data_IF_498683879670
#
_entry.id   IF_498683879670
#
_cell.length_a   1.000
_cell.length_b   1.000
_cell.length_c   1.000
_cell.angle_alpha   90.00
_cell.angle_beta   90.00
_cell.angle_gamma   90.00
#
_symmetry.space_group_name_H-M   'P 1'
#
loop_
_entity.id
_entity.type
_entity.pdbx_description
1 polymer ?
#
# COMPACT_ATOMS: atom_id res chain seq x y z
N UNK A 1 -3.61 45.81 -8.05
CA UNK A 1 -4.40 46.57 -7.00
C UNK A 1 -3.75 46.23 -5.84
N UNK A 2 -3.26 47.68 -5.70
CA UNK A 2 -2.45 47.39 -4.06
C UNK A 2 -3.56 48.23 -2.77
N UNK A 3 -3.45 47.59 -1.43
CA UNK A 3 -4.62 47.83 -0.26
C UNK A 3 -3.93 49.46 0.39
N UNK A 4 -5.06 49.89 -0.06
CA UNK A 4 -4.94 51.23 0.74
C UNK A 4 -5.79 50.71 2.34
N UNK A 5 -5.98 51.30 3.58
CA UNK A 5 -6.68 51.30 4.56
C UNK A 5 -7.10 52.66 4.66
N UNK A 6 -8.15 53.25 4.94
CA UNK A 6 -8.70 54.47 5.11
C UNK A 6 -8.21 55.20 6.38
N UNK A 7 -7.94 54.33 7.37
CA UNK A 7 -7.58 54.80 8.42
C UNK A 7 -6.10 55.27 8.78
N UNK A 8 -5.46 54.37 8.15
CA UNK A 8 -3.52 54.47 8.22
C UNK A 8 -3.66 55.92 7.05
N UNK A 9 -4.69 56.20 6.13
CA UNK A 9 -4.65 57.60 5.34
C UNK A 9 -4.90 58.52 6.35
N UNK A 10 -5.88 58.53 7.27
CA UNK A 10 -6.42 59.51 8.37
C UNK A 10 -5.23 59.69 9.56
N UNK A 11 -4.58 58.80 9.95
CA UNK A 11 -3.48 58.85 10.47
C UNK A 11 -2.38 59.76 9.87
N UNK A 12 -2.05 59.07 9.17
CA UNK A 12 -1.04 60.01 7.86
C UNK A 12 -1.31 61.70 8.06
N UNK A 13 -2.17 62.00 8.00
CA UNK A 13 -3.09 63.40 8.11
C UNK A 13 -2.75 64.04 9.20
N UNK A 14 -3.03 63.44 10.29
CA UNK A 14 -3.38 63.60 11.63
C UNK A 14 -4.84 64.10 11.71
N UNK A 15 -5.45 62.94 11.40
CA UNK A 15 -6.96 62.98 11.49
C UNK A 15 -7.62 61.98 12.96
N UNK A 16 -7.79 62.34 14.09
CA UNK A 16 -7.85 61.28 14.72
C UNK A 16 -9.15 60.66 14.91
N UNK A 17 -10.06 60.95 14.59
CA UNK A 17 -11.42 59.96 14.11
C UNK A 17 -12.03 60.27 12.75
N UNK A 18 -12.32 58.96 12.35
CA UNK A 18 -13.21 58.94 11.23
C UNK A 18 -14.37 58.39 11.25
N UNK A 19 -15.25 58.78 11.50
CA UNK A 19 -16.82 58.60 11.14
C UNK A 19 -17.25 58.88 10.38
N UNK A 20 -18.71 58.47 10.25
CA UNK A 20 -19.40 58.42 8.89
C UNK A 20 -19.75 60.34 8.21
N UNK A 21 -20.26 60.70 9.62
CA UNK A 21 -20.40 62.16 9.65
C UNK A 21 -19.38 63.06 9.25
N UNK A 22 -18.20 62.41 9.69
CA UNK A 22 -16.98 63.34 9.43
C UNK A 22 -16.02 62.67 7.63
N UNK A 23 -16.13 61.90 7.36
CA UNK A 23 -15.53 61.40 6.07
C UNK A 23 -15.45 62.42 5.25
N UNK A 24 -16.67 62.99 4.81
CA UNK A 24 -16.45 64.19 3.87
C UNK A 24 -15.69 65.42 4.37
N UNK A 25 -15.57 65.93 5.65
CA UNK A 25 -14.61 66.97 5.76
C UNK A 25 -12.77 66.06 5.85
N UNK A 26 -12.81 64.65 6.16
CA UNK A 26 -11.65 63.74 6.08
C UNK A 26 -10.96 63.74 4.66
N UNK A 27 -12.12 63.38 3.58
CA UNK A 27 -11.90 63.69 2.28
C UNK A 27 -11.77 64.76 1.97
N UNK A 28 -11.70 66.05 1.97
CA UNK A 28 -12.06 67.66 1.41
C UNK A 28 -10.23 67.80 2.21
N UNK A 29 -10.24 67.48 3.16
CA UNK A 29 -9.07 67.55 4.21
C UNK A 29 -7.60 66.49 3.58
N UNK A 30 -7.94 65.26 3.24
CA UNK A 30 -6.72 64.38 2.60
C UNK A 30 -6.77 64.56 1.06
N UNK A 31 -7.62 64.84 -0.23
CA UNK A 31 -7.31 65.52 -1.02
C UNK A 31 -6.75 66.78 -1.32
N UNK A 32 -6.81 67.53 -0.24
CA UNK A 32 -5.90 68.62 -0.64
C UNK A 32 -4.76 68.63 -0.41
N UNK A 33 -4.30 67.87 0.94
CA UNK A 33 -3.29 67.52 1.20
C UNK A 33 -2.07 66.82 0.29
N UNK A 34 -3.32 66.81 -0.35
CA UNK A 34 -2.51 65.48 -1.48
C UNK A 34 -1.92 66.12 -2.89
N UNK A 35 -2.88 67.35 -3.42
CA UNK A 35 -2.58 68.16 -4.19
C UNK A 35 -1.33 68.57 -4.21
N UNK A 36 -0.98 69.39 -2.61
CA UNK A 36 -0.15 69.82 -2.36
C UNK A 36 0.95 69.00 -2.67
N UNK A 37 1.57 67.37 -2.27
CA UNK A 37 1.71 66.67 -1.88
C UNK A 37 2.17 65.80 -3.67
N UNK A 38 2.32 66.92 -4.69
CA UNK A 38 2.21 66.05 -6.40
C UNK A 38 1.76 64.96 -7.30
N UNK A 39 -0.19 64.85 -6.21
CA UNK A 39 -0.90 64.57 -6.23
C UNK A 39 -0.22 62.84 -5.81
N UNK A 40 0.33 62.40 -5.06
CA UNK A 40 1.35 61.03 -4.84
C UNK A 40 0.86 61.23 -2.58
N UNK A 41 0.60 59.96 -2.36
CA UNK A 41 0.95 60.32 -0.92
C UNK A 41 1.60 58.10 -0.98
N UNK A 42 2.66 58.56 0.69
CA UNK A 42 3.94 57.48 0.53
C UNK A 42 3.12 56.89 1.97
N UNK A 43 2.24 55.50 2.07
CA UNK A 43 1.68 54.52 3.11
C UNK A 43 2.43 53.65 3.10
N UNK A 44 3.41 53.25 3.98
CA UNK A 44 3.88 52.08 4.68
C UNK A 44 4.85 51.31 3.76
N UNK A 45 5.38 52.36 3.12
CA UNK A 45 6.40 52.12 1.49
C UNK A 45 5.80 52.01 0.28
N UNK A 46 4.15 52.34 0.11
CA UNK A 46 3.70 51.76 -0.84
C UNK A 46 3.23 53.35 -1.44
N UNK A 47 3.57 53.97 -2.57
CA UNK A 47 3.06 55.07 -3.41
C UNK A 47 1.57 55.09 -4.09
N UNK A 48 0.82 55.66 -3.65
CA UNK A 48 -0.72 55.79 -4.00
C UNK A 48 -1.03 56.87 -4.63
N UNK A 49 -1.34 57.18 -5.91
CA UNK A 49 -1.77 58.45 -6.54
C UNK A 49 -3.15 58.82 -5.45
N UNK A 50 -3.83 60.32 -6.10
CA UNK A 50 -4.78 60.97 -6.02
C UNK A 50 -5.64 59.89 -6.28
N UNK A 51 -5.74 59.46 -7.38
CA UNK A 51 -6.88 58.52 -8.28
C UNK A 51 -7.39 57.16 -7.35
N UNK A 52 -5.94 56.93 -7.06
CA UNK A 52 -6.52 55.56 -6.13
C UNK A 52 -6.90 56.49 -4.47
N UNK A 53 -7.03 57.23 -4.28
CA UNK A 53 -7.45 57.36 -2.96
C UNK A 53 -9.20 57.96 -3.24
N UNK A 54 -9.23 58.89 -4.55
CA UNK A 54 -10.47 58.84 -4.89
C UNK A 54 -11.49 57.85 -5.05
N UNK A 55 -10.76 56.80 -5.81
CA UNK A 55 -11.43 55.44 -5.61
C UNK A 55 -12.33 55.11 -4.53
N UNK A 56 -10.45 54.79 -3.37
CA UNK A 56 -11.05 54.79 -2.28
C UNK A 56 -12.27 55.13 -1.92
N UNK A 57 -12.31 56.35 -1.71
CA UNK A 57 -13.56 57.27 -1.23
C UNK A 57 -14.94 56.99 -1.59
N UNK A 58 -14.54 56.60 -3.22
CA UNK A 58 -16.05 56.41 -3.45
C UNK A 58 -16.51 55.06 -3.57
N UNK A 59 -15.53 53.44 -3.28
CA UNK A 59 -16.09 52.86 -2.78
C UNK A 59 -16.65 52.90 -1.48
N UNK A 60 -16.01 53.50 -0.08
CA UNK A 60 -16.66 53.84 0.91
C UNK A 60 -17.93 54.21 0.86
N UNK A 61 -18.56 55.59 0.06
CA UNK A 61 -19.30 56.01 -0.90
C UNK A 61 -20.06 54.89 -0.83
N UNK A 62 -20.27 54.21 -1.72
CA UNK A 62 -21.09 53.38 -2.39
C UNK A 62 -21.48 52.12 -1.77
N UNK A 63 -21.05 51.37 -0.02
CA UNK A 63 -21.31 50.67 0.33
C UNK A 63 -20.66 51.21 1.78
N UNK A 64 -21.77 51.37 2.95
CA UNK A 64 -20.90 51.68 4.22
C UNK A 64 -20.59 50.67 5.44
N UNK A 65 -20.95 49.19 4.58
CA UNK A 65 -20.22 48.32 5.28
C UNK A 65 -18.42 48.70 5.08
N UNK A 66 -18.28 48.78 4.11
CA UNK A 66 -16.62 48.63 3.40
C UNK A 66 -15.71 49.75 4.67
N UNK A 67 -16.45 50.76 5.48
CA UNK A 67 -16.01 51.38 6.34
C UNK A 67 -15.41 50.66 7.10
N UNK A 68 -16.65 49.93 7.65
CA UNK A 68 -16.38 48.73 9.06
C UNK A 68 -15.01 47.95 9.02
N UNK A 69 -15.02 47.45 7.54
CA UNK A 69 -14.30 46.66 6.85
C UNK A 69 -13.06 47.16 7.24
N UNK A 70 -12.29 48.40 6.77
CA UNK A 70 -10.92 49.16 6.88
C UNK A 70 -10.88 49.80 8.39
N UNK A 71 -12.16 49.20 8.96
CA UNK A 71 -11.62 49.80 10.75
C UNK A 71 -11.34 48.25 11.00
N UNK A 72 -11.74 47.46 10.81
CA UNK A 72 -11.36 46.06 11.28
C UNK A 72 -10.23 45.52 11.08
N UNK A 73 -9.92 45.99 9.37
CA UNK A 73 -8.46 45.43 8.90
C UNK A 73 -7.32 46.43 10.16
N UNK A 74 -7.76 47.38 9.96
CA UNK A 74 -6.87 48.10 11.25
C UNK A 74 -6.58 48.06 11.95
N UNK A 75 -7.75 47.27 13.05
CA UNK A 75 -7.48 47.08 14.19
C UNK A 75 -6.46 45.92 14.25
N UNK A 76 -6.19 44.69 13.43
CA UNK A 76 -6.16 43.67 13.32
C UNK A 76 -4.56 44.20 12.42
N UNK A 77 -3.75 44.61 13.38
CA UNK A 77 -2.16 45.00 12.78
C UNK A 77 -1.49 43.88 11.93
N UNK A 78 -1.52 42.68 12.73
CA UNK A 78 -1.33 41.70 11.55
C UNK A 78 -1.99 41.35 9.68
N UNK A 79 -3.07 41.41 10.02
CA UNK A 79 -3.53 41.71 8.65
C UNK A 79 -3.36 42.77 7.80
N UNK A 80 -3.37 43.87 8.46
CA UNK A 80 -3.33 45.04 8.17
C UNK A 80 -1.53 45.12 7.07
N UNK A 81 -0.74 45.11 7.91
CA UNK A 81 0.84 44.99 7.52
C UNK A 81 1.00 43.79 6.19
N UNK A 82 0.52 42.94 6.52
CA UNK A 82 0.37 41.88 5.59
C UNK A 82 -0.34 42.24 4.07
N UNK A 83 -1.50 42.68 4.04
CA UNK A 83 -1.97 43.22 2.70
C UNK A 83 -1.02 44.47 2.34
N UNK A 84 -0.28 45.18 2.90
CA UNK A 84 0.53 46.21 2.71
C UNK A 84 1.86 45.57 1.76
N UNK A 85 1.86 44.23 1.92
CA UNK A 85 3.26 43.15 1.13
C UNK A 85 4.19 43.14 2.53
N UNK A 86 3.81 43.03 3.18
CA UNK A 86 4.75 42.40 4.77
C UNK A 86 4.43 40.75 4.71
N UNK A 87 5.78 40.44 3.96
CA UNK A 87 5.67 38.70 3.70
C UNK A 87 6.50 38.24 5.31
N UNK A 88 6.86 39.07 6.04
CA UNK A 88 7.32 38.68 7.11
C UNK A 88 6.81 38.12 7.93
N UNK A 89 5.02 38.38 8.26
CA UNK A 89 3.99 37.73 8.98
C UNK A 89 3.23 36.87 8.48
N UNK A 90 3.99 35.42 9.32
CA UNK A 90 3.13 34.46 8.97
C UNK A 90 1.61 34.33 9.18
N UNK A 91 0.77 34.29 8.25
CA UNK A 91 -0.65 34.17 8.24
C UNK A 91 -1.17 32.51 9.78
N UNK A 92 -1.46 33.33 10.65
CA UNK A 92 -2.06 32.46 11.82
C UNK A 92 -3.45 32.42 12.11
N UNK A 93 -3.49 32.11 13.12
CA UNK A 93 -5.48 31.96 13.56
C UNK A 93 -6.05 33.16 13.95
N UNK A 94 -5.31 34.43 13.97
CA UNK A 94 -5.50 35.58 14.20
C UNK A 94 -5.57 36.51 12.60
N UNK A 95 -5.87 35.53 11.74
CA UNK A 95 -6.31 36.49 10.43
C UNK A 95 -7.64 35.72 10.35
N UNK A 96 -8.09 34.65 10.78
CA UNK A 96 -9.88 34.13 10.50
C UNK A 96 -10.59 34.54 11.49
N UNK A 97 -9.74 35.66 12.83
CA UNK A 97 -11.06 36.06 13.64
C UNK A 97 -11.26 37.79 13.92
N UNK A 98 -10.78 38.61 13.12
CA UNK A 98 -10.84 40.22 12.78
C UNK A 98 -12.27 40.19 13.47
N UNK A 99 -13.70 39.36 13.09
CA UNK A 99 -14.67 39.46 13.43
C UNK A 99 -15.63 38.85 13.85
N UNK A 100 -14.77 37.54 14.51
CA UNK A 100 -15.82 35.97 14.68
C UNK A 100 -16.92 35.87 13.59
N UNK A 101 -16.26 34.55 12.63
CA UNK A 101 -16.79 34.22 11.69
C UNK A 101 -17.19 35.46 10.96
N UNK A 102 -16.20 35.87 9.26
CA UNK A 102 -16.06 36.73 8.41
C UNK A 102 -17.19 36.59 7.71
N UNK A 103 -18.18 37.71 7.53
CA UNK A 103 -19.32 37.61 6.75
C UNK A 103 -18.79 37.29 4.98
N UNK A 104 -19.78 36.57 4.70
CA UNK A 104 -19.24 36.45 3.06
C UNK A 104 -18.86 37.72 2.37
N UNK A 105 -19.43 39.02 2.47
CA UNK A 105 -18.93 40.21 2.26
C UNK A 105 -17.34 40.56 2.24
N UNK A 106 -16.95 40.37 3.95
CA UNK A 106 -16.01 40.93 4.30
C UNK A 106 -14.81 39.94 3.55
N UNK A 107 -14.77 38.90 3.25
CA UNK A 107 -14.31 37.90 3.03
C UNK A 107 -14.39 38.05 1.21
N UNK A 108 -15.21 38.22 0.66
CA UNK A 108 -14.97 38.82 -0.81
C UNK A 108 -14.60 40.26 -0.94
N UNK A 109 -14.43 40.83 -0.25
CA UNK A 109 -14.02 42.11 -0.05
C UNK A 109 -12.39 42.40 -0.03
N UNK A 110 -12.27 41.20 0.92
CA UNK A 110 -10.26 41.11 1.45
C UNK A 110 -9.71 40.43 0.08
N UNK A 111 -10.17 39.36 -0.50
CA UNK A 111 -10.00 38.13 -1.14
C UNK A 111 -9.34 38.47 -2.52
N UNK A 112 -9.29 39.83 -3.01
CA UNK A 112 -8.27 40.20 -4.06
C UNK A 112 -7.20 40.70 -3.97
N UNK A 113 -6.91 41.42 -2.82
CA UNK A 113 -5.42 41.88 -2.28
C UNK A 113 -4.92 40.51 -1.43
N UNK A 114 -5.80 39.83 -0.38
CA UNK A 114 -4.95 38.79 0.26
C UNK A 114 -4.55 37.86 -0.63
N UNK A 115 -5.12 37.56 -1.97
CA UNK A 115 -4.73 36.49 -2.83
C UNK A 115 -3.61 36.97 -3.29
N UNK A 116 -3.35 37.97 -3.29
CA UNK A 116 -2.26 38.35 -4.32
C UNK A 116 -0.80 38.07 -3.37
N UNK A 117 -1.12 38.98 -1.69
CA UNK A 117 -0.07 38.82 -1.13
C UNK A 117 0.43 37.33 -0.65
N UNK A 118 -0.48 36.58 -0.20
CA UNK A 118 -0.59 35.22 0.05
C UNK A 118 -0.26 33.76 -0.96
N UNK A 119 -0.53 34.25 -2.23
CA UNK A 119 0.16 33.85 -3.37
C UNK A 119 1.51 33.60 -3.58
N UNK A 120 1.76 34.76 -3.51
CA UNK A 120 3.60 35.27 -3.77
C UNK A 120 3.93 34.10 -2.00
N UNK A 121 3.95 34.29 -0.50
CA UNK A 121 4.45 34.37 0.21
C UNK A 121 3.92 31.89 0.22
N UNK A 122 2.82 31.45 -0.55
CA UNK A 122 3.10 30.95 -0.19
C UNK A 122 3.56 30.01 -1.58
N UNK A 123 3.77 30.31 -2.70
CA UNK A 123 4.84 29.95 -3.37
C UNK A 123 6.51 29.74 -2.66
N UNK A 124 6.98 31.03 -1.98
CA UNK A 124 8.14 30.77 -2.12
C UNK A 124 7.96 29.95 -0.15
N UNK A 125 6.85 29.79 0.45
CA UNK A 125 7.05 28.33 1.54
C UNK A 125 6.93 27.13 0.85
N UNK A 126 6.50 26.96 -0.31
CA UNK A 126 6.57 25.43 -0.81
C UNK A 126 8.12 25.02 -1.50
N UNK A 127 8.59 26.48 -1.83
CA UNK A 127 10.25 26.41 -2.34
C UNK A 127 11.04 26.07 -1.36
N UNK A 128 10.45 26.97 0.16
CA UNK A 128 11.67 26.61 1.78
C UNK A 128 11.19 25.59 2.28
N UNK A 129 9.97 25.11 1.87
CA UNK A 129 9.43 23.79 2.93
C UNK A 129 9.40 24.38 4.53
N UNK A 130 8.55 25.64 4.20
CA UNK A 130 7.17 26.31 5.55
C UNK A 130 6.38 25.94 5.45
N UNK A 131 6.19 24.22 6.08
CA UNK A 131 5.27 23.59 6.67
C UNK A 131 3.73 24.59 7.03
N UNK A 132 4.06 25.03 7.78
CA UNK A 132 3.20 26.15 8.76
C UNK A 132 2.17 26.99 7.57
N UNK A 133 3.28 27.46 6.66
CA UNK A 133 2.61 28.47 5.89
C UNK A 133 1.29 27.49 4.94
N UNK A 134 2.11 26.44 4.38
CA UNK A 134 1.31 25.28 3.74
C UNK A 134 0.18 24.40 4.23
N UNK A 135 0.11 24.52 5.53
CA UNK A 135 -1.12 23.86 6.11
C UNK A 135 -1.94 24.87 6.33
N UNK A 136 -1.75 26.64 6.11
CA UNK A 136 -2.51 27.41 6.34
C UNK A 136 -3.88 27.61 5.31
N UNK A 137 -5.36 27.67 5.78
CA UNK A 137 -6.28 27.50 4.53
C UNK A 137 -6.68 28.93 4.77
N UNK A 138 -6.25 29.62 3.38
CA UNK A 138 -6.86 31.28 3.62
C UNK A 138 -7.95 31.75 3.28
N UNK A 139 -8.83 33.03 4.13
CA UNK A 139 -9.96 33.03 4.11
C UNK A 139 -10.10 33.77 3.18
N UNK A 140 -10.71 33.46 1.98
CA UNK A 140 -10.84 33.77 0.29
C UNK A 140 -12.39 33.28 0.25
N UNK A 141 -12.62 33.94 -0.73
CA UNK A 141 -13.35 33.31 -1.96
C UNK A 141 -13.03 32.66 -2.56
N UNK A 142 -13.25 30.98 -2.97
CA UNK A 142 -12.71 30.47 -3.80
C UNK A 142 -12.70 30.27 -5.19
N UNK A 143 -13.15 31.88 -5.84
CA UNK A 143 -12.42 32.01 -7.17
C UNK A 143 -10.82 32.45 -7.23
N UNK A 144 -10.72 33.12 -5.65
CA UNK A 144 -8.99 33.71 -5.68
C UNK A 144 -8.14 32.31 -5.54
N UNK A 145 -8.61 30.92 -5.70
CA UNK A 145 -7.68 29.96 -5.06
C UNK A 145 -7.27 29.41 -5.94
N UNK A 146 -7.43 29.69 -7.61
CA UNK A 146 -6.71 29.35 -8.39
C UNK A 146 -5.56 30.60 -8.43
N UNK A 147 -5.18 31.62 -8.57
CA UNK A 147 -4.68 32.77 -8.95
C UNK A 147 -3.25 32.32 -7.61
N UNK A 148 -3.79 31.89 -5.97
CA UNK A 148 -3.01 31.04 -5.22
C UNK A 148 -2.21 29.73 -6.01
N UNK A 149 -3.02 29.16 -6.25
CA UNK A 149 -2.23 27.22 -6.08
C UNK A 149 -1.96 27.46 -7.70
N UNK A 150 -2.34 28.37 -8.87
CA UNK A 150 -1.54 27.61 -9.82
C UNK A 150 -0.18 27.50 -10.31
N UNK A 151 0.37 28.19 -9.81
CA UNK A 151 2.17 28.00 -9.41
C UNK A 151 2.36 26.78 -8.89
N UNK A 152 1.95 26.66 -8.13
CA UNK A 152 2.10 25.51 -7.31
C UNK A 152 1.80 23.99 -8.15
N UNK A 153 0.45 24.19 -8.51
CA UNK A 153 0.14 23.16 -9.41
C UNK A 153 0.87 22.54 -10.81
N UNK A 154 1.36 24.00 -11.47
CA UNK A 154 2.28 23.83 -12.72
C UNK A 154 3.49 22.69 -12.00
N UNK A 155 3.98 23.32 -10.89
CA UNK A 155 4.82 22.61 -10.30
C UNK A 155 5.31 21.21 -10.09
N UNK A 156 3.90 20.47 -9.58
CA UNK A 156 3.02 19.30 -9.15
C UNK A 156 3.39 18.53 -10.41
N UNK A 157 2.53 19.11 -11.67
CA UNK A 157 2.47 18.47 -12.75
C UNK A 157 4.16 18.65 -13.57
N UNK A 158 4.64 19.39 -13.49
CA UNK A 158 5.98 19.70 -13.82
C UNK A 158 6.70 18.17 -12.94
N UNK A 159 6.59 17.89 -12.10
CA UNK A 159 7.27 16.96 -10.74
C UNK A 159 7.36 15.36 -11.04
N UNK A 160 5.82 15.63 -11.58
CA UNK A 160 4.84 14.17 -12.09
C UNK A 160 5.59 13.43 -13.32
N UNK A 161 5.33 14.25 -14.30
CA UNK A 161 6.01 14.33 -15.38
C UNK A 161 7.32 13.97 -15.30
N UNK A 162 8.37 14.48 -14.86
CA UNK A 162 9.89 14.21 -14.85
C UNK A 162 9.99 13.09 -13.91
N UNK A 163 9.30 12.20 -13.35
CA UNK A 163 9.49 11.21 -12.69
C UNK A 163 9.88 9.86 -13.31
N UNK A 164 10.97 9.21 -13.29
CA UNK A 164 11.40 8.07 -13.91
C UNK A 164 12.44 7.29 -12.80
N UNK A 165 12.26 6.08 -13.41
CA UNK A 165 13.09 4.86 -12.54
C UNK A 165 14.34 5.18 -11.83
N UNK A 166 14.96 6.17 -12.84
CA UNK A 166 16.56 6.10 -12.00
C UNK A 166 16.35 7.91 -11.14
N UNK A 167 15.23 8.07 -11.09
CA UNK A 167 14.99 9.62 -10.54
C UNK A 167 14.26 9.38 -8.94
N UNK A 168 13.31 8.56 -9.03
CA UNK A 168 12.06 8.65 -8.13
C UNK A 168 12.53 8.90 -6.54
N UNK A 169 13.34 8.39 -6.33
CA UNK A 169 13.74 8.36 -4.81
C UNK A 169 14.35 9.53 -4.58
N UNK A 170 15.34 10.25 -5.53
CA UNK A 170 15.66 11.65 -5.38
C UNK A 170 14.60 12.92 -5.14
N UNK A 171 13.62 12.57 -6.30
CA UNK A 171 12.89 13.43 -6.16
C UNK A 171 11.51 13.14 -5.83
N UNK A 172 11.43 11.79 -5.06
CA UNK A 172 9.78 11.89 -3.83
C UNK A 172 11.07 11.67 -2.83
N UNK A 173 11.87 11.89 -1.99
CA UNK A 173 12.22 11.96 -0.80
C UNK A 173 11.19 12.65 0.43
N UNK A 174 11.78 12.09 1.49
CA UNK A 174 10.75 12.60 2.85
C UNK A 174 10.63 13.94 3.23
N UNK A 175 11.38 14.86 2.66
CA UNK A 175 10.94 16.05 2.59
C UNK A 175 10.32 16.49 1.64
N UNK A 176 10.16 16.35 0.59
CA UNK A 176 9.40 16.38 -0.80
C UNK A 176 8.02 15.58 -0.21
N UNK A 177 7.86 14.57 0.37
CA UNK A 177 6.82 14.29 0.98
C UNK A 177 5.77 15.00 2.13
N UNK A 178 6.71 15.32 2.90
CA UNK A 178 6.23 16.08 3.66
C UNK A 178 5.47 17.36 3.28
N UNK A 179 6.17 18.38 2.57
CA UNK A 179 5.85 19.27 1.84
C UNK A 179 4.40 18.92 0.81
N UNK A 180 4.23 17.73 -0.09
CA UNK A 180 3.27 17.44 -0.29
C UNK A 180 2.08 17.19 0.59
N UNK A 181 2.29 16.50 1.42
CA UNK A 181 1.15 16.34 2.52
C UNK A 181 1.35 17.23 3.98
N UNK A 182 1.48 18.44 3.53
CA UNK A 182 1.14 19.76 4.40
C UNK A 182 0.39 20.86 3.43
N UNK A 183 0.07 20.05 1.84
CA UNK A 183 -0.61 20.64 0.89
C UNK A 183 -2.12 20.70 1.36
N UNK A 184 -3.54 21.81 1.02
CA UNK A 184 -4.77 21.71 1.74
C UNK A 184 -5.18 20.51 0.28
N UNK A 185 -6.25 19.94 0.78
CA UNK A 185 -7.41 19.18 0.04
C UNK A 185 -7.66 19.42 -1.25
N UNK A 186 -7.28 20.66 -1.34
CA UNK A 186 -7.04 21.31 -3.04
C UNK A 186 -6.54 20.77 -3.82
N UNK A 187 -5.29 19.97 -3.22
CA UNK A 187 -4.42 19.45 -3.92
C UNK A 187 -4.40 17.88 -3.78
N UNK A 188 -5.54 17.35 -3.56
CA UNK A 188 -5.57 15.75 -3.39
C UNK A 188 -5.61 14.82 -4.47
N UNK A 189 -6.02 16.00 -5.60
CA UNK A 189 -6.06 15.27 -6.91
C UNK A 189 -4.23 15.04 -7.42
N UNK A 190 -3.96 16.38 -7.26
CA UNK A 190 -1.99 15.99 -7.37
C UNK A 190 -1.65 15.05 -6.75
N UNK A 191 -1.47 14.96 -5.46
CA UNK A 191 -1.09 13.94 -4.81
C UNK A 191 -1.49 12.76 -5.25
N UNK A 192 -2.51 12.22 -5.20
CA UNK A 192 -3.09 11.22 -5.76
C UNK A 192 -2.24 11.01 -7.31
N UNK A 193 -2.28 11.77 -8.17
CA UNK A 193 -1.40 11.53 -9.40
C UNK A 193 -0.09 11.40 -9.22
N UNK A 194 0.51 11.52 -8.28
CA UNK A 194 1.82 11.49 -7.72
C UNK A 194 2.12 10.16 -7.70
N UNK A 195 1.28 9.78 -6.41
CA UNK A 195 1.44 8.62 -5.90
C UNK A 195 0.70 7.43 -6.87
N UNK A 196 0.17 7.44 -8.05
CA UNK A 196 -0.17 7.02 -8.99
C UNK A 196 0.87 6.61 -10.17
N UNK A 197 1.41 8.03 -10.30
CA UNK A 197 2.69 7.71 -11.21
C UNK A 197 3.73 6.97 -10.58
N UNK A 198 4.40 6.93 -8.92
CA UNK A 198 5.14 6.13 -8.42
C UNK A 198 5.13 5.31 -8.49
N UNK A 199 3.97 4.67 -8.27
CA UNK A 199 2.83 3.40 -8.62
C UNK A 199 3.48 2.64 -9.83
N UNK A 200 3.14 3.23 -10.77
CA UNK A 200 3.53 2.59 -12.56
C UNK A 200 4.90 2.84 -12.29
N UNK A 201 5.72 3.42 -11.57
CA UNK A 201 6.93 3.11 -12.01
C UNK A 201 7.72 2.14 -10.71
N UNK A 202 7.10 1.79 -10.25
CA UNK A 202 7.13 0.22 -8.67
C UNK A 202 6.93 -0.77 -10.21
N UNK A 203 5.78 -0.61 -10.56
CA UNK A 203 5.32 -1.63 -11.45
C UNK A 203 6.66 -1.83 -12.56
N UNK A 204 7.82 -0.73 -13.06
CA UNK A 204 8.23 -1.42 -14.11
C UNK A 204 9.76 -1.80 -13.66
N UNK A 205 9.94 -1.13 -11.92
CA UNK A 205 11.18 -2.15 -11.75
C UNK A 205 11.15 -3.52 -12.09
N UNK A 206 9.88 -3.72 -11.54
CA UNK A 206 9.91 -5.10 -11.48
C UNK A 206 9.38 -5.60 -13.05
N UNK A 207 8.90 -5.15 -13.56
CA UNK A 207 8.64 -5.80 -15.39
C UNK A 207 10.22 -5.83 -16.11
N UNK A 208 10.42 -4.58 -15.74
CA UNK A 208 11.80 -4.46 -16.81
C UNK A 208 13.26 -4.66 -16.11
N UNK A 209 13.58 -4.67 -14.83
CA UNK A 209 14.20 -5.53 -14.00
C UNK A 209 14.83 -6.20 -13.07
N UNK A 210 13.57 -6.72 -13.27
CA UNK A 210 12.74 -7.76 -12.36
C UNK A 210 13.62 -7.82 -10.81
N UNK A 211 13.30 -6.76 -10.82
CA UNK A 211 13.82 -6.13 -9.07
C UNK A 211 12.65 -5.74 -7.81
N UNK A 212 12.99 -6.89 -7.58
CA UNK A 212 11.55 -6.69 -6.25
C UNK A 212 11.74 -5.79 -5.16
N UNK A 213 13.05 -5.66 -4.99
CA UNK A 213 13.43 -5.06 -4.06
C UNK A 213 13.22 -3.31 -4.33
N UNK A 214 13.81 -3.06 -5.71
CA UNK A 214 13.07 -2.00 -5.96
C UNK A 214 11.54 -1.62 -5.76
N UNK A 215 11.12 -2.19 -7.03
CA UNK A 215 9.58 -2.14 -6.68
C UNK A 215 8.96 -1.95 -5.19
N UNK A 216 9.07 -2.80 -4.76
CA UNK A 216 8.64 -2.39 -2.83
C UNK A 216 9.12 -1.09 -2.34
N UNK A 217 10.55 -0.55 -2.60
CA UNK A 217 11.40 0.58 -2.32
C UNK A 217 10.06 1.83 -3.03
N UNK A 218 10.59 1.59 -3.88
CA UNK A 218 9.25 2.48 -4.66
C UNK A 218 7.93 2.54 -4.54
N UNK A 219 7.12 1.35 -4.28
CA UNK A 219 5.70 1.51 -4.02
C UNK A 219 5.77 2.46 -2.54
N UNK A 220 6.78 2.05 -1.52
CA UNK A 220 6.38 2.56 -0.08
C UNK A 220 6.62 4.04 0.13
N UNK A 221 7.16 4.85 -1.22
CA UNK A 221 7.10 6.42 -1.03
C UNK A 221 5.66 6.55 -1.91
N UNK A 222 5.25 5.88 -2.54
CA UNK A 222 3.75 5.99 -2.80
C UNK A 222 2.76 5.99 -1.58
N UNK A 223 2.66 4.87 -0.78
CA UNK A 223 2.05 5.18 0.81
C UNK A 223 2.74 6.18 1.45
N UNK A 224 3.60 6.53 1.57
CA UNK A 224 3.31 7.94 2.17
C UNK A 224 2.85 9.33 2.24
N UNK A 225 2.16 9.04 0.45
CA UNK A 225 1.94 10.29 0.24
C UNK A 225 0.27 10.37 0.88
N UNK A 226 -0.25 11.08 1.20
CA UNK A 226 -1.43 11.52 1.90
C UNK A 226 -2.60 11.69 0.54
N UNK A 227 -3.40 10.44 -0.07
CA UNK A 227 -4.00 10.60 -1.20
C UNK A 227 -5.27 9.46 -0.95
N UNK A 228 -5.96 9.99 -2.14
CA UNK A 228 -7.56 9.50 -1.94
C UNK A 228 -7.30 8.23 -1.67
N UNK A 229 -9.14 7.90 -1.30
CA UNK A 229 -9.37 6.12 -1.20
C UNK A 229 -8.87 5.27 -1.87
N UNK A 230 -9.58 6.05 -3.21
CA UNK A 230 -9.68 5.11 -4.76
C UNK A 230 -8.13 4.72 -4.92
N UNK A 231 -7.45 5.83 -4.54
CA UNK A 231 -5.80 5.71 -4.98
C UNK A 231 -4.94 4.44 -3.85
N UNK A 232 -5.37 4.81 -2.45
CA UNK A 232 -4.87 3.93 -1.70
C UNK A 232 -5.42 2.17 -1.90
N UNK A 233 -6.86 2.14 -2.53
CA UNK A 233 -7.08 0.83 -2.63
C UNK A 233 -6.15 -0.16 -3.91
N UNK A 234 -6.04 1.00 -4.83
CA UNK A 234 -4.75 0.30 -5.85
C UNK A 234 -3.56 0.09 -5.54
N UNK A 235 -3.27 0.99 -4.65
CA UNK A 235 -1.23 0.69 -3.60
C UNK A 235 -1.64 -1.07 -2.75
N UNK A 236 -2.68 -1.03 -2.48
CA UNK A 236 -2.51 -1.99 -1.43
C UNK A 236 -3.24 -3.24 -2.12
N UNK A 237 -3.85 -3.39 -3.11
CA UNK A 237 -4.01 -3.95 -4.34
C UNK A 237 -2.50 -4.73 -4.90
N UNK A 238 -1.32 -3.62 -5.16
CA UNK A 238 -0.07 -3.62 -5.97
C UNK A 238 0.86 -4.59 -5.12
N UNK A 239 0.49 -3.94 -3.31
CA UNK A 239 1.28 -4.40 -2.22
C UNK A 239 0.79 -5.73 -2.39
N UNK A 240 -0.12 -6.53 -2.09
CA UNK A 240 -0.73 -8.12 -2.35
C UNK A 240 0.34 -8.41 -3.22
N UNK A 241 -0.19 -8.20 -4.64
CA UNK A 241 0.89 -8.68 -5.96
C UNK A 241 2.15 -8.64 -5.43
N UNK A 242 2.70 -8.13 -5.27
CA UNK A 242 4.57 -8.04 -4.85
C UNK A 242 4.70 -9.21 -3.67
N UNK A 243 3.81 -9.29 -2.54
CA UNK A 243 3.97 -9.99 -1.24
C UNK A 243 4.03 -11.28 -2.20
N UNK A 244 2.71 -12.11 -3.12
CA UNK A 244 2.57 -13.19 -3.88
C UNK A 244 3.96 -13.12 -4.32
N UNK A 245 4.36 -12.66 -5.39
CA UNK A 245 5.64 -12.87 -6.52
C UNK A 245 6.10 -12.86 -5.48
N UNK A 246 6.52 -12.43 -4.27
CA UNK A 246 7.83 -12.64 -2.98
C UNK A 246 8.06 -13.90 -2.42
N UNK A 247 6.53 -14.46 -2.11
CA UNK A 247 6.26 -15.70 -1.51
C UNK A 247 6.70 -16.82 -2.88
N UNK A 248 6.07 -16.58 -3.89
CA UNK A 248 6.25 -17.58 -4.77
C UNK A 248 8.24 -17.68 -5.75
N UNK A 249 8.74 -16.29 -5.24
CA UNK A 249 9.95 -16.39 -5.87
C UNK A 249 10.59 -17.33 -4.54
N UNK A 250 10.55 -17.17 -3.06
CA UNK A 250 11.06 -17.88 -2.29
C UNK A 250 10.71 -18.99 -2.38
N UNK A 251 9.52 -19.75 -2.58
CA UNK A 251 9.21 -20.80 -3.06
C UNK A 251 10.04 -21.68 -4.21
N UNK A 252 10.40 -21.48 -5.17
CA UNK A 252 11.24 -21.60 -6.30
C UNK A 252 12.66 -21.91 -5.98
N UNK A 253 13.06 -20.66 -5.38
CA UNK A 253 14.31 -20.95 -4.83
C UNK A 253 14.74 -21.65 -3.62
N UNK A 254 13.31 -22.54 -3.03
CA UNK A 254 13.72 -23.64 -2.25
C UNK A 254 13.83 -25.18 -3.02
N UNK A 255 12.68 -24.98 -4.14
CA UNK A 255 12.26 -25.57 -5.62
C UNK A 255 14.02 -25.98 -5.93
N UNK A 256 14.40 -25.37 -6.27
CA UNK A 256 15.76 -25.41 -7.06
C UNK A 256 16.85 -25.62 -6.29
N UNK A 257 16.94 -25.39 -4.82
CA UNK A 257 17.85 -25.78 -3.85
C UNK A 257 17.57 -27.32 -3.65
N UNK A 258 16.39 -27.81 -4.01
CA UNK A 258 16.04 -29.78 -3.43
C UNK A 258 16.74 -30.54 -4.75
N UNK A 259 16.23 -29.27 -6.15
CA UNK A 259 16.95 -30.10 -7.20
C UNK A 259 18.10 -30.27 -7.57
N UNK A 260 19.32 -29.34 -6.70
CA UNK A 260 20.54 -29.19 -7.09
C UNK A 260 20.95 -30.19 -6.00
N UNK A 261 20.05 -30.92 -4.37
CA UNK A 261 20.44 -31.64 -4.06
C UNK A 261 19.90 -33.33 -4.07
N UNK A 262 19.11 -33.02 -5.06
CA UNK A 262 18.65 -34.14 -5.93
C UNK A 262 19.58 -34.59 -6.74
N UNK A 263 19.79 -33.58 -7.79
CA UNK A 263 21.06 -34.31 -8.74
C UNK A 263 22.50 -34.51 -8.17
N UNK A 264 23.30 -33.70 -6.89
CA UNK A 264 24.05 -34.16 -6.52
C UNK A 264 23.80 -35.82 -5.58
N UNK A 265 22.51 -36.48 -5.39
CA UNK A 265 22.42 -37.70 -4.70
C UNK A 265 22.47 -38.55 -5.29
N UNK A 266 22.19 -38.31 -7.12
CA UNK A 266 22.40 -38.99 -8.13
C UNK A 266 23.66 -39.34 -9.03
N UNK A 267 24.42 -38.23 -8.53
CA UNK A 267 25.83 -38.17 -8.68
C UNK A 267 26.48 -39.59 -7.80
N UNK A 268 26.29 -39.15 -6.67
CA UNK A 268 26.54 -40.17 -5.35
C UNK A 268 26.56 -41.44 -5.35
N UNK A 269 25.20 -41.57 -6.25
CA UNK A 269 24.78 -43.00 -6.19
C UNK A 269 25.49 -43.93 -6.93
N UNK A 270 25.94 -42.75 -8.68
CA UNK A 270 26.60 -43.33 -9.52
C UNK A 270 28.06 -44.07 -8.66
N UNK A 271 28.55 -43.28 -8.55
CA UNK A 271 29.93 -43.39 -8.18
C UNK A 271 30.47 -44.43 -6.47
N UNK A 272 29.04 -44.41 -5.89
CA UNK A 272 29.19 -45.45 -4.50
C UNK A 272 28.86 -46.58 -4.61
N UNK A 273 29.57 -47.53 -4.18
CA UNK A 273 28.77 -49.21 -4.12
C UNK A 273 28.36 -49.23 -2.83
N UNK A 274 28.56 -48.13 -1.75
CA UNK A 274 27.90 -47.92 -0.39
C UNK A 274 26.60 -46.98 0.32
N UNK A 275 25.67 -47.51 0.82
CA UNK A 275 24.77 -46.29 0.55
C UNK A 275 24.89 -46.02 1.70
N UNK A 276 25.14 -46.72 3.38
CA UNK A 276 25.48 -46.08 4.23
C UNK A 276 26.91 -44.56 4.03
N UNK A 277 27.36 -44.41 3.27
CA UNK A 277 28.57 -43.62 3.19
C UNK A 277 27.61 -42.43 2.59
N UNK A 278 27.01 -42.70 1.69
CA UNK A 278 25.85 -41.44 1.01
C UNK A 278 25.24 -40.78 1.84
N UNK A 279 24.63 -41.67 2.83
CA UNK A 279 23.88 -41.06 3.87
C UNK A 279 23.82 -40.22 4.83
N UNK A 280 25.43 -40.43 5.48
CA UNK A 280 26.23 -39.44 6.00
C UNK A 280 26.69 -38.53 5.39
N UNK A 281 27.34 -38.17 4.28
CA UNK A 281 27.55 -37.18 3.49
C UNK A 281 26.30 -36.25 3.13
N UNK A 282 25.48 -37.00 3.01
CA UNK A 282 24.01 -35.84 2.93
C UNK A 282 23.13 -35.55 3.75
N UNK A 283 23.31 -36.27 4.88
CA UNK A 283 22.38 -35.78 6.42
C UNK A 283 22.52 -34.36 7.13
N UNK A 284 23.94 -34.19 7.05
CA UNK A 284 24.12 -32.63 7.80
C UNK A 284 23.58 -31.65 6.83
N UNK A 285 23.48 -31.75 5.30
CA UNK A 285 23.44 -30.74 4.37
C UNK A 285 21.86 -31.14 3.65
N UNK A 286 20.89 -32.25 4.56
CA UNK A 286 19.63 -32.08 4.49
C UNK A 286 18.77 -31.65 5.37
N UNK A 287 19.69 -31.25 6.88
CA UNK A 287 19.27 -31.14 7.85
C UNK A 287 19.14 -29.66 8.25
N UNK A 288 19.52 -28.78 6.85
CA UNK A 288 18.63 -27.31 6.63
C UNK A 288 17.59 -27.10 5.57
N UNK A 289 17.27 -27.86 4.91
CA UNK A 289 16.00 -27.38 4.60
C UNK A 289 15.13 -28.18 5.09
N UNK A 290 13.76 -27.67 5.15
CA UNK A 290 12.31 -28.15 5.69
C UNK A 290 12.11 -29.15 5.45
N UNK A 291 12.22 -29.84 6.27
CA UNK A 291 12.53 -31.21 7.02
C UNK A 291 11.26 -32.06 6.66
N UNK A 292 9.64 -31.81 6.26
CA UNK A 292 9.08 -32.45 6.59
C UNK A 292 9.01 -32.96 4.81
N UNK A 293 9.40 -32.36 3.64
CA UNK A 293 9.60 -32.93 2.31
C UNK A 293 10.69 -33.42 2.16
N UNK A 294 11.78 -33.72 2.81
CA UNK A 294 12.56 -34.12 2.65
C UNK A 294 12.71 -35.25 3.45
N UNK A 295 11.95 -35.43 4.61
CA UNK A 295 11.80 -36.65 5.44
C UNK A 295 11.08 -37.55 4.29
N UNK A 296 10.04 -37.09 3.71
CA UNK A 296 9.24 -37.74 2.76
C UNK A 296 9.45 -38.84 1.80
N UNK A 297 11.26 -37.82 0.97
CA UNK A 297 11.32 -38.61 -0.18
C UNK A 297 13.02 -39.45 0.58
N UNK A 298 13.61 -39.05 1.90
CA UNK A 298 13.86 -40.36 2.42
C UNK A 298 13.78 -41.25 2.91
N UNK A 299 12.06 -41.51 3.07
CA UNK A 299 11.28 -42.77 3.40
C UNK A 299 11.27 -43.24 2.34
N UNK A 300 10.48 -42.60 1.00
CA UNK A 300 10.51 -43.01 -0.46
C UNK A 300 11.86 -43.49 -0.91
N UNK A 301 12.75 -43.39 -0.18
CA UNK A 301 14.06 -43.80 -1.21
C UNK A 301 14.58 -45.33 -0.31
N UNK A 302 14.33 -45.01 1.04
CA UNK A 302 14.41 -46.26 1.81
C UNK A 302 13.53 -47.38 1.81
N UNK A 303 12.40 -47.09 1.27
CA UNK A 303 10.86 -47.62 1.07
C UNK A 303 11.54 -48.63 -0.39
N UNK A 304 11.90 -48.10 -1.56
CA UNK A 304 12.92 -48.46 -2.83
C UNK A 304 13.81 -49.18 -2.82
N UNK A 305 14.78 -48.96 -2.23
CA UNK A 305 15.52 -50.09 -1.76
C UNK A 305 15.92 -51.30 -0.69
N UNK A 306 14.81 -51.04 0.05
CA UNK A 306 14.30 -51.89 0.65
C UNK A 306 13.75 -53.16 -0.26
N UNK A 307 12.53 -52.67 -1.15
CA UNK A 307 11.83 -53.18 -1.99
C UNK A 307 13.14 -53.86 -3.01
N UNK A 308 13.79 -53.46 -3.31
CA UNK A 308 15.06 -53.92 -4.59
C UNK A 308 15.52 -55.08 -3.25
N UNK A 309 15.93 -54.96 -2.07
CA UNK A 309 16.78 -55.87 -1.84
C UNK A 309 16.12 -56.85 -0.45
N UNK A 310 14.68 -57.00 -0.66
CA UNK A 310 13.54 -57.88 -0.27
C UNK A 310 13.49 -59.27 -1.11
N UNK A 311 14.57 -60.29 -0.82
CA UNK A 311 14.51 -61.55 -1.67
C UNK A 311 15.01 -62.52 -0.50
N UNK A 312 15.01 -62.35 0.74
CA UNK A 312 15.40 -62.74 1.81
C UNK A 312 14.74 -62.91 3.12
N UNK A 313 14.70 -64.15 3.93
CA UNK A 313 14.09 -64.12 5.27
C UNK A 313 14.53 -63.00 6.26
N UNK A 314 15.56 -62.57 6.22
CA UNK A 314 16.21 -61.56 7.37
C UNK A 314 15.87 -59.96 7.83
N UNK A 315 14.63 -59.61 6.56
CA UNK A 315 14.15 -58.31 6.34
C UNK A 315 12.88 -58.23 7.52
N UNK A 316 12.77 -59.50 8.28
CA UNK A 316 11.65 -59.15 9.62
C UNK A 316 12.45 -57.86 10.37
N UNK A 317 13.38 -57.93 11.05
CA UNK A 317 14.00 -56.81 11.75
C UNK A 317 14.28 -55.59 11.48
N UNK A 318 14.05 -55.22 9.90
CA UNK A 318 14.46 -54.45 9.21
C UNK A 318 12.99 -53.64 9.26
N UNK A 319 12.02 -54.07 8.56
CA UNK A 319 10.66 -53.82 9.07
C UNK A 319 10.08 -53.20 10.87
N UNK A 320 11.11 -53.90 11.59
CA UNK A 320 11.11 -53.72 13.11
C UNK A 320 11.13 -52.20 13.09
N UNK A 321 12.93 -51.55 12.37
CA UNK A 321 13.18 -50.29 12.32
C UNK A 321 11.80 -49.36 11.61
N UNK A 322 10.93 -49.56 11.02
CA UNK A 322 9.75 -49.05 10.23
C UNK A 322 8.63 -48.93 11.30
N UNK A 323 9.07 -49.84 12.19
CA UNK A 323 7.59 -49.80 13.61
C UNK A 323 8.20 -48.42 14.96
N UNK A 324 9.28 -48.36 14.24
CA UNK A 324 9.72 -47.11 15.43
C UNK A 324 9.03 -45.84 15.32
N UNK A 325 8.50 -45.31 14.06
CA UNK A 325 7.79 -44.41 14.13
C UNK A 325 6.73 -44.36 14.54
N UNK A 326 6.57 -44.34 16.13
CA UNK A 326 5.12 -44.06 16.82
C UNK A 326 4.55 -43.03 17.17
N UNK A 327 5.33 -41.61 16.17
CA UNK A 327 4.69 -40.61 16.93
C UNK A 327 4.23 -39.92 15.57
N UNK A 328 3.79 -39.84 14.68
CA UNK A 328 2.65 -38.95 14.00
C UNK A 328 1.55 -39.23 13.89
N UNK A 329 1.23 -38.10 14.20
CA UNK A 329 -0.52 -37.85 14.42
C UNK A 329 -1.00 -36.62 12.73
N UNK A 330 -0.62 -37.44 11.91
CA UNK A 330 -0.72 -37.16 10.49
C UNK A 330 -2.24 -38.32 9.86
N UNK A 331 -3.63 -37.81 10.03
CA UNK A 331 -4.60 -38.87 9.73
C UNK A 331 -4.25 -39.12 8.29
N UNK A 332 -3.79 -38.20 7.26
CA UNK A 332 -3.69 -38.33 6.13
C UNK A 332 -2.15 -39.79 5.79
N UNK A 333 -1.56 -39.88 6.21
CA UNK A 333 -0.11 -40.61 6.34
C UNK A 333 -0.84 -41.89 6.81
N UNK A 334 -1.59 -42.06 8.12
CA UNK A 334 -2.31 -43.19 8.31
C UNK A 334 -2.99 -43.73 7.34
N UNK A 335 -3.86 -43.13 6.83
CA UNK A 335 -4.65 -43.69 5.65
C UNK A 335 -3.69 -44.60 4.83
N UNK A 336 -2.90 -43.44 4.22
CA UNK A 336 -2.12 -44.35 2.82
C UNK A 336 -1.47 -45.58 3.05
N UNK A 337 -0.93 -45.65 4.64
CA UNK A 337 -0.06 -46.33 4.88
C UNK A 337 -1.02 -47.79 5.20
N UNK A 338 -2.30 -47.22 5.34
CA UNK A 338 -3.50 -48.59 5.40
C UNK A 338 -3.60 -49.27 4.16
N UNK A 339 -4.18 -48.21 2.83
CA UNK A 339 -4.36 -48.64 2.25
C UNK A 339 -3.07 -49.87 1.39
N UNK A 340 -1.89 -49.28 1.36
CA UNK A 340 -0.67 -49.94 1.00
C UNK A 340 -0.70 -51.82 1.69
N UNK A 341 -0.60 -51.02 3.33
CA UNK A 341 -1.05 -52.83 4.04
C UNK A 341 -1.94 -53.93 2.78
N UNK A 342 -2.67 -53.50 3.19
CA UNK A 342 -4.15 -53.58 2.09
C UNK A 342 -4.03 -54.55 0.51
N UNK A 343 -2.91 -53.77 -0.12
CA UNK A 343 -2.89 -53.83 -1.73
C UNK A 343 -1.51 -55.10 -1.14
N UNK A 344 -0.65 -54.92 -0.43
CA UNK A 344 0.72 -55.92 0.05
C UNK A 344 -0.05 -57.16 0.24
N UNK A 345 -1.34 -57.55 1.36
CA UNK A 345 -1.82 -58.86 1.89
C UNK A 345 -2.63 -59.61 0.21
N UNK A 346 -3.27 -58.27 -0.09
CA UNK A 346 -4.14 -59.19 -1.41
C UNK A 346 -2.91 -59.34 -2.67
N UNK A 347 -1.48 -58.63 -2.77
CA UNK A 347 -0.52 -59.29 -3.65
C UNK A 347 -0.27 -61.17 -2.93
N UNK A 348 -0.26 -60.78 -1.76
CA UNK A 348 0.27 -62.31 -1.10
C UNK A 348 -0.60 -63.68 -1.05
N UNK A 349 -2.02 -62.72 -1.10
CA UNK A 349 -3.24 -63.64 -1.11
C UNK A 349 -3.03 -64.23 -2.67
N UNK A 350 -2.49 -64.04 -3.14
CA UNK A 350 -2.89 -64.25 -4.93
C UNK A 350 -1.64 -64.88 -5.12
N UNK A 351 -0.45 -65.46 -4.03
CA UNK A 351 0.73 -66.07 -4.21
C UNK A 351 0.41 -67.11 -3.54
N UNK A 352 -0.50 -68.79 -3.51
CA UNK A 352 -0.97 -69.97 -2.67
C UNK A 352 0.04 -70.56 -1.56
N UNK A 353 1.38 -69.95 -1.55
CA UNK A 353 2.22 -70.30 -0.28
C UNK A 353 2.44 -69.07 0.42
N UNK A 354 1.85 -67.69 0.79
CA UNK A 354 2.28 -66.86 1.19
C UNK A 354 1.08 -65.99 1.93
N UNK A 355 -0.30 -67.15 2.56
CA UNK A 355 -1.10 -66.94 2.68
C UNK A 355 -1.35 -66.45 4.27
N UNK A 356 0.44 -67.01 5.16
CA UNK A 356 0.76 -66.65 6.78
C UNK A 356 1.22 -65.19 6.61
N UNK A 357 1.78 -64.77 5.25
CA UNK A 357 2.12 -63.25 5.49
C UNK A 357 1.07 -62.18 4.51
N UNK A 358 0.23 -62.66 4.30
CA UNK A 358 -0.83 -61.73 3.98
C UNK A 358 -1.93 -61.56 5.09
N UNK A 359 -1.81 -62.47 6.06
CA UNK A 359 -2.87 -62.43 7.48
C UNK A 359 -1.95 -61.41 8.09
N UNK A 360 -0.55 -61.74 8.22
CA UNK A 360 0.51 -60.24 9.20
C UNK A 360 -0.07 -58.96 9.11
N UNK A 361 -0.12 -58.55 7.41
CA UNK A 361 -0.30 -57.30 6.63
C UNK A 361 -1.75 -57.01 6.85
N UNK A 362 -2.97 -57.88 7.20
CA UNK A 362 -4.01 -57.36 7.46
C UNK A 362 -4.12 -56.94 8.77
N UNK A 363 -3.59 -58.08 9.86
CA UNK A 363 -3.33 -57.55 11.33
C UNK A 363 -2.50 -56.33 11.29
N UNK A 364 -1.53 -55.85 10.72
CA UNK A 364 -0.80 -54.81 10.93
C UNK A 364 -1.64 -53.12 10.34
N UNK A 365 -2.47 -53.22 9.01
CA UNK A 365 -3.51 -52.55 8.66
C UNK A 365 -4.42 -52.40 9.76
N UNK A 366 -4.78 -53.30 10.29
CA UNK A 366 -5.73 -53.29 11.54
C UNK A 366 -5.89 -52.61 12.68
N UNK A 367 -4.03 -53.03 13.44
CA UNK A 367 -3.91 -52.27 14.27
C UNK A 367 -3.31 -50.60 14.05
N UNK A 368 -2.74 -50.25 12.50
CA UNK A 368 -3.14 -49.05 12.23
C UNK A 368 -4.63 -48.40 12.65
N UNK A 369 -5.17 -49.10 11.71
CA UNK A 369 -6.61 -48.25 11.56
C UNK A 369 -7.25 -47.99 13.32
N UNK A 370 -7.09 -48.91 13.68
CA UNK A 370 -7.72 -48.60 15.11
C UNK A 370 -6.93 -48.04 15.87
N UNK A 371 -5.69 -48.01 15.99
CA UNK A 371 -5.17 -47.40 16.96
C UNK A 371 -4.58 -48.90 17.88
N UNK A 372 -3.44 -48.95 18.61
CA UNK A 372 -2.91 -50.33 19.06
C UNK A 372 -4.09 -50.50 20.73
N UNK A 373 -4.51 -51.48 20.50
CA UNK A 373 -5.45 -51.86 21.62
C UNK A 373 -5.02 -53.40 21.46
N UNK A 374 -4.37 -53.78 22.49
CA UNK A 374 -4.17 -55.29 23.04
C UNK A 374 -5.23 -55.96 22.76
N UNK A 375 -5.29 -56.62 21.86
CA UNK A 375 -7.19 -57.76 21.74
C UNK A 375 -6.37 -59.28 21.75
N UNK A 376 -6.71 -59.70 22.92
CA UNK A 376 -6.39 -61.59 23.11
C UNK A 376 -7.36 -62.16 22.07
N UNK A 377 -6.19 -63.19 21.67
CA UNK A 377 -6.98 -64.43 20.43
C UNK A 377 -8.29 -64.79 20.55
N UNK A 378 -8.92 -64.51 19.21
CA UNK A 378 -10.06 -64.90 18.69
C UNK A 378 -10.84 -66.22 18.71
N UNK A 379 -11.85 -66.17 18.73
CA UNK A 379 -12.57 -67.97 18.09
C UNK A 379 -13.00 -67.82 16.70
N UNK A 380 -12.23 -68.92 16.48
CA UNK A 380 -12.60 -68.91 14.90
C UNK A 380 -14.24 -69.09 14.69
N UNK A 381 -14.31 -68.57 12.88
CA UNK A 381 -15.97 -68.83 12.58
C UNK A 381 -16.91 -69.33 12.52
N UNK A 382 -18.20 -69.16 12.18
CA UNK A 382 -19.05 -69.71 12.41
C UNK A 382 -20.53 -69.32 11.09
N UNK A 383 -20.72 -70.16 10.47
CA UNK A 383 -21.55 -69.98 8.87
C UNK A 383 -22.57 -68.59 8.80
N UNK A 384 -22.55 -68.45 7.58
CA UNK A 384 -23.92 -67.43 7.20
C UNK A 384 -24.90 -68.29 7.25
N UNK A 385 -26.44 -67.66 7.40
CA UNK A 385 -27.21 -67.81 6.06
C UNK A 385 -27.57 -66.28 6.20
N UNK A 386 -28.25 -65.54 5.27
CA UNK A 386 -29.21 -65.24 4.15
C UNK A 386 -29.97 -64.13 4.92
N UNK A 387 -30.93 -63.24 3.80
CA UNK A 387 -31.92 -62.59 3.82
C UNK A 387 -32.05 -61.02 3.92
N UNK A 388 -32.25 -60.58 3.02
CA UNK A 388 -33.25 -59.87 1.93
C UNK A 388 -34.07 -59.04 2.55
N UNK A 389 -34.63 -57.81 1.52
CA UNK A 389 -35.48 -56.97 2.03
C UNK A 389 -35.41 -55.55 2.35
N UNK A 390 -35.43 -54.48 1.98
CA UNK A 390 -35.98 -53.96 0.76
C UNK A 390 -35.97 -52.43 0.39
N UNK A 391 -36.53 -52.00 -0.35
CA UNK A 391 -37.41 -50.72 -0.53
C UNK A 391 -37.43 -49.16 0.18
N UNK A 392 -37.07 -48.39 -0.01
CA UNK A 392 -37.62 -47.67 -1.83
C UNK A 392 -37.23 -45.86 -1.11
N UNK A 393 -37.81 -45.41 -2.91
CA UNK A 393 -38.08 -44.08 -2.81
C UNK A 393 -36.99 -42.82 -2.60
N UNK A 394 -36.98 -41.47 -3.31
CA UNK A 394 -38.04 -41.14 -4.59
C UNK A 394 -37.24 -39.74 -4.82
N UNK A 395 -37.21 -39.52 -5.77
CA UNK A 395 -37.19 -38.02 -6.52
C UNK A 395 -36.59 -37.12 -6.29
N UNK A 396 -35.82 -36.23 -7.83
CA UNK A 396 -36.07 -35.15 -7.97
C UNK A 396 -34.74 -34.14 -7.63
N UNK A 397 -33.88 -33.51 -8.51
CA UNK A 397 -34.07 -33.01 -9.69
C UNK A 397 -32.77 -32.55 -10.34
N UNK A 398 -32.66 -33.16 -11.74
CA UNK A 398 -32.20 -32.75 -12.99
C UNK A 398 -30.92 -31.09 -12.55
N UNK A 399 -30.25 -31.18 -13.08
CA UNK A 399 -29.37 -30.96 -13.94
C UNK A 399 -29.81 -29.23 -14.77
N UNK A 400 -28.83 -28.68 -14.77
CA UNK A 400 -28.30 -28.18 -16.21
C UNK A 400 -26.87 -27.35 -15.65
N UNK A 401 -25.57 -27.97 -15.76
CA UNK A 401 -24.39 -27.93 -17.34
C UNK A 401 -24.28 -27.09 -17.96
N UNK A 402 -23.32 -26.21 -17.64
CA UNK A 402 -22.07 -25.68 -19.04
C UNK A 402 -22.33 -24.06 -19.30
N UNK A 403 -21.74 -23.14 -19.88
CA UNK A 403 -19.93 -23.18 -20.06
C UNK A 403 -19.60 -21.68 -20.22
N UNK A 404 -18.20 -21.25 -20.15
CA UNK A 404 -17.62 -20.84 -20.32
C UNK A 404 -17.64 -18.83 -20.96
N UNK A 405 -16.55 -18.26 -20.52
CA UNK A 405 -15.29 -17.85 -21.62
C UNK A 405 -14.52 -17.14 -20.50
N UNK A 406 -13.38 -17.00 -19.99
CA UNK A 406 -12.05 -17.58 -20.95
C UNK A 406 -11.21 -16.40 -21.53
N UNK A 407 -10.07 -15.94 -21.24
CA UNK A 407 -9.37 -15.35 -21.74
C UNK A 407 -7.69 -15.21 -20.54
N UNK A 408 -6.70 -15.63 -20.31
CA UNK A 408 -5.41 -15.66 -20.17
C UNK A 408 -4.28 -16.89 -19.88
N UNK A 409 -4.61 -17.79 -21.47
CA UNK A 409 -3.04 -18.26 -21.14
C UNK A 409 -2.60 -18.68 -22.91
N UNK A 410 -1.60 -17.46 -23.06
CA UNK A 410 -0.56 -18.03 -24.13
C UNK A 410 0.52 -17.54 -23.52
N UNK A 411 1.92 -18.73 -23.98
CA UNK A 411 3.02 -18.55 -23.30
C UNK A 411 3.51 -19.35 -22.42
N UNK A 412 3.38 -20.72 -22.75
CA UNK A 412 4.85 -21.85 -22.31
C UNK A 412 4.89 -23.20 -23.03
N UNK A 413 5.16 -22.99 -24.27
CA UNK A 413 5.15 -24.25 -24.74
C UNK A 413 6.18 -24.80 -25.73
N UNK A 414 7.02 -24.15 -25.73
CA UNK A 414 8.52 -24.54 -26.25
C UNK A 414 9.68 -24.74 -25.81
N UNK A 415 9.94 -25.82 -25.37
CA UNK A 415 11.45 -25.98 -25.59
C UNK A 415 11.29 -28.02 -24.72
N UNK A 416 12.48 -28.67 -25.46
CA UNK A 416 12.29 -30.32 -25.19
C UNK A 416 11.28 -31.27 -25.43
N UNK A 417 11.75 -31.71 -26.88
CA UNK A 417 11.71 -33.08 -27.45
C UNK A 417 11.93 -32.87 -28.60
N UNK A 418 13.70 -33.20 -28.90
CA UNK A 418 14.35 -33.63 -30.36
C UNK A 418 15.68 -34.51 -29.36
#
# INVERSE_FOLDING_TARGET
MSFLNIFDLAQHYGISKLETSSLIKAKRRILAEIELDDDEVEIRNQTFSKSDVLNLFYEIDKNENILSFHKTIFQNQNLNTFLYGDSSTIPTKAFHDPLGRTSTDFTSYISPFFAKQFGNLYKNAFEEGNIEVLKFNPPISAHFLEDIYSPILKKLEDLKNDLTLSNVESKINNSVIEKLNALPQYFMKSRSDIALRVRSLSVDAWNKKEDLDLAFKILDLAFKLDVNSSTKQKLDEDEKGLKDLEQKQKENEKLEGFIELMNKAEEIKKYSANPSQIYNSLAPKILKIDLSKAKEFLQIMLIEDAKQKAHSRTDYQNLQIILNIEKMDNDFVKNSIVEHLEKMAESCRNVHSQYSIAEKFDDLAYEFKNGYKRVRSKPKPKAEPISSYENSSIASSDAWSRSFLGLGNLYRFYFICI
#
